data_IF_456978863316
#
_entry.id   IF_456978863316
#
_cell.length_a   1.000
_cell.length_b   1.000
_cell.length_c   1.000
_cell.angle_alpha   90.00
_cell.angle_beta   90.00
_cell.angle_gamma   90.00
#
_symmetry.space_group_name_H-M   'P 1'
#
loop_
_entity.id
_entity.type
_entity.pdbx_description
1 polymer ?
#
# COMPACT_ATOMS: atom_id res chain seq x y z
N UNK A 1 6.96 -5.22 -22.40
CA UNK A 1 6.85 -6.82 -22.26
C UNK A 1 5.82 -6.72 -21.21
N UNK A 2 4.94 -8.01 -21.82
CA UNK A 2 3.71 -8.34 -21.58
C UNK A 2 3.72 -9.36 -20.28
N UNK A 3 2.81 -8.84 -18.96
CA UNK A 3 2.78 -9.59 -18.07
C UNK A 3 1.63 -11.04 -18.76
N UNK A 4 2.29 -12.09 -17.99
CA UNK A 4 1.59 -12.97 -17.83
C UNK A 4 -0.40 -12.88 -16.92
N UNK A 5 -1.11 -13.56 -17.26
CA UNK A 5 -2.09 -13.24 -16.81
C UNK A 5 -2.17 -13.73 -15.30
N UNK A 6 -1.55 -15.19 -15.30
CA UNK A 6 -1.16 -15.75 -13.72
C UNK A 6 -0.07 -14.61 -12.76
N UNK A 7 0.91 -14.10 -13.46
CA UNK A 7 1.41 -13.54 -12.44
C UNK A 7 0.61 -12.03 -12.33
N UNK A 8 -0.24 -11.34 -13.37
CA UNK A 8 -1.37 -10.34 -12.49
C UNK A 8 -1.98 -10.71 -11.50
N UNK A 9 -2.94 -11.93 -11.70
CA UNK A 9 -3.66 -12.18 -11.09
C UNK A 9 -3.06 -12.59 -9.69
N UNK A 10 -2.25 -12.76 -9.25
CA UNK A 10 -1.50 -13.27 -8.19
C UNK A 10 -0.81 -11.82 -7.52
N UNK A 11 -0.95 -10.86 -8.52
CA UNK A 11 -0.43 -9.34 -7.87
C UNK A 11 -1.60 -8.69 -7.36
N UNK A 12 -2.45 -8.81 -8.45
CA UNK A 12 -3.95 -8.32 -8.10
C UNK A 12 -4.25 -9.16 -6.54
N UNK A 13 -4.17 -10.26 -6.11
CA UNK A 13 -4.76 -10.66 -4.93
C UNK A 13 -3.89 -10.12 -3.77
N UNK A 14 -2.45 -10.06 -3.98
CA UNK A 14 -2.04 -9.25 -2.63
C UNK A 14 -1.87 -7.89 -2.50
N UNK A 15 -2.11 -7.35 -3.63
CA UNK A 15 -2.91 -5.79 -3.81
C UNK A 15 -4.62 -6.10 -2.50
N UNK A 16 -4.88 -6.59 -3.29
CA UNK A 16 -6.26 -6.80 -2.31
C UNK A 16 -5.99 -7.12 -0.57
N UNK A 17 -5.10 -8.08 -0.37
CA UNK A 17 -4.78 -8.30 0.70
C UNK A 17 -4.18 -7.06 1.69
N UNK A 18 -3.22 -6.15 0.84
CA UNK A 18 -3.32 -5.48 1.22
C UNK A 18 -4.29 -3.94 1.66
N UNK A 19 -5.21 -4.06 0.91
CA UNK A 19 -6.57 -3.23 1.02
C UNK A 19 -7.11 -3.35 2.20
N UNK A 20 -7.32 -4.62 1.97
CA UNK A 20 -8.45 -5.28 3.34
C UNK A 20 -7.53 -5.37 4.83
N UNK A 21 -6.34 -5.47 4.48
CA UNK A 21 -5.04 -5.32 6.19
C UNK A 21 -5.58 -3.83 6.61
N UNK A 22 -5.51 -3.05 5.32
CA UNK A 22 -5.18 -1.26 5.81
C UNK A 22 -6.93 -1.49 6.63
N UNK A 23 -7.93 -1.53 5.69
CA UNK A 23 -9.44 -1.44 6.30
C UNK A 23 -9.74 -1.82 7.95
N UNK A 24 -8.65 -3.09 7.79
CA UNK A 24 -8.89 -3.49 9.54
C UNK A 24 -8.45 -2.82 10.31
N UNK A 25 -7.47 -1.93 9.80
CA UNK A 25 -5.90 -1.53 10.86
C UNK A 25 -5.06 -2.40 11.05
N UNK A 26 -5.06 -3.60 10.44
CA UNK A 26 -4.33 -4.77 10.97
C UNK A 26 -2.51 -4.91 10.09
N UNK A 27 -1.65 -4.22 11.26
CA UNK A 27 -0.70 -3.85 11.09
C UNK A 27 0.20 -5.28 10.77
N UNK A 28 -0.08 -6.13 11.87
CA UNK A 28 0.53 -7.69 11.29
C UNK A 28 0.16 -8.24 10.32
N UNK A 29 -1.36 -7.99 9.36
CA UNK A 29 -1.47 -8.03 8.51
C UNK A 29 -0.81 -7.77 7.27
N UNK A 30 -0.58 -6.09 7.08
CA UNK A 30 0.15 -5.77 6.35
C UNK A 30 2.01 -5.83 6.53
N UNK A 31 2.60 -6.42 7.59
CA UNK A 31 4.05 -6.77 7.66
C UNK A 31 3.82 -8.38 7.11
N UNK A 32 3.09 -8.81 7.39
CA UNK A 32 3.03 -10.12 6.39
C UNK A 32 3.26 -10.22 5.33
N UNK A 33 2.74 -9.28 4.65
CA UNK A 33 2.72 -9.09 2.87
C UNK A 33 4.44 -8.43 2.92
N UNK A 34 4.85 -7.98 3.58
CA UNK A 34 6.21 -6.98 3.45
C UNK A 34 7.61 -7.40 3.44
N UNK A 35 8.63 -7.26 2.53
CA UNK A 35 9.94 -8.24 2.75
C UNK A 35 10.82 -7.21 3.92
N UNK A 36 11.46 -7.99 4.68
CA UNK A 36 12.37 -7.54 5.88
C UNK A 36 12.91 -6.08 5.37
N UNK A 37 13.42 -6.15 4.16
CA UNK A 37 14.21 -4.80 3.79
C UNK A 37 13.54 -3.90 3.10
N UNK A 38 11.91 -4.07 3.75
CA UNK A 38 11.17 -3.31 3.26
C UNK A 38 11.96 -1.71 2.81
N UNK A 39 11.24 -0.62 2.22
CA UNK A 39 11.44 0.44 1.53
C UNK A 39 10.65 1.46 1.43
N UNK A 40 9.90 2.27 2.01
CA UNK A 40 8.66 3.09 1.82
C UNK A 40 9.04 4.90 1.95
N UNK A 41 8.15 5.53 1.09
CA UNK A 41 7.90 6.71 1.61
C UNK A 41 6.62 7.45 1.51
N UNK A 42 5.58 7.86 2.14
CA UNK A 42 4.38 8.44 2.57
C UNK A 42 4.47 9.81 2.58
N UNK A 43 3.85 10.83 1.43
CA UNK A 43 4.11 12.25 1.49
C UNK A 43 3.12 12.37 2.99
N UNK A 44 2.32 12.32 3.32
CA UNK A 44 1.39 12.51 4.38
C UNK A 44 2.01 11.31 5.27
N UNK A 45 2.48 11.51 6.23
CA UNK A 45 3.05 12.55 6.80
C UNK A 45 4.51 13.50 6.10
N UNK A 46 4.88 12.76 5.32
CA UNK A 46 6.20 13.05 4.56
C UNK A 46 7.81 12.42 5.43
N UNK A 47 7.18 10.66 5.43
CA UNK A 47 7.63 10.11 6.05
C UNK A 47 8.76 9.01 5.11
N UNK A 48 9.99 8.96 5.55
CA UNK A 48 10.91 7.82 5.05
C UNK A 48 10.93 6.71 6.29
N UNK A 49 10.65 5.21 5.49
CA UNK A 49 10.22 4.15 5.90
C UNK A 49 11.27 3.46 5.69
N UNK A 50 12.26 2.99 6.65
CA UNK A 50 12.87 2.15 6.29
C UNK A 50 13.57 0.97 7.30
N UNK A 51 12.77 -0.07 6.51
CA UNK A 51 12.37 -1.52 7.11
C UNK A 51 11.37 -1.90 7.77
N UNK A 52 11.50 -3.37 8.35
CA UNK A 52 10.11 -3.93 8.82
C UNK A 52 9.50 -2.97 9.87
N UNK A 53 10.40 -2.98 10.95
CA UNK A 53 10.28 -2.49 12.09
C UNK A 53 9.56 -0.82 12.13
N UNK A 54 10.56 0.29 11.12
CA UNK A 54 10.08 1.57 11.28
C UNK A 54 8.00 1.48 10.28
N UNK A 55 8.24 0.49 9.58
CA UNK A 55 7.07 0.14 8.90
C UNK A 55 5.83 0.11 9.83
N UNK A 56 6.22 -0.99 10.90
CA UNK A 56 5.31 -1.30 12.10
C UNK A 56 4.94 -0.15 12.55
N UNK A 57 5.61 0.74 13.05
CA UNK A 57 5.72 2.21 14.13
C UNK A 57 4.72 3.70 13.07
N UNK A 58 5.19 3.19 11.79
CA UNK A 58 4.26 3.98 11.00
C UNK A 58 3.41 3.68 10.61
N UNK A 59 2.49 2.65 10.56
CA UNK A 59 1.69 1.71 10.24
C UNK A 59 0.39 1.92 11.47
N UNK A 60 1.38 1.64 13.25
CA UNK A 60 0.39 1.85 14.53
C UNK A 60 0.26 3.52 14.49
N UNK A 61 1.05 4.18 14.00
CA UNK A 61 0.83 5.68 14.64
C UNK A 61 -0.67 6.02 13.71
N UNK A 62 -0.15 5.73 12.60
CA UNK A 62 -1.60 6.40 11.44
C UNK A 62 -3.29 5.94 12.13
N UNK A 63 -2.73 4.22 12.17
CA UNK A 63 -3.95 3.86 12.61
C UNK A 63 -4.52 3.95 13.94
N UNK A 64 -4.11 4.96 14.90
CA UNK A 64 -4.54 5.15 15.75
C UNK A 64 -4.97 7.24 15.93
N UNK A 65 -5.01 7.28 14.72
CA UNK A 65 -4.96 8.74 14.39
C UNK A 65 -6.44 8.84 14.08
N UNK A 66 -7.17 7.38 13.31
CA UNK A 66 -8.01 7.70 12.40
C UNK A 66 -9.02 6.52 13.21
N UNK A 67 -10.21 6.65 13.16
CA UNK A 67 -11.80 5.99 13.88
C UNK A 67 -11.34 4.67 12.74
N UNK A 68 -11.80 5.11 11.62
CA UNK A 68 -11.80 4.17 10.13
C UNK A 68 -10.64 4.79 8.95
N UNK A 69 -10.11 3.50 7.99
CA UNK A 69 -10.18 4.06 6.96
C UNK A 69 -10.07 3.23 5.71
N UNK A 70 -10.89 3.40 4.48
CA UNK A 70 -10.39 2.85 3.89
C UNK A 70 -9.32 3.26 2.32
N UNK A 71 -9.20 2.09 1.62
CA UNK A 71 -8.50 2.38 0.71
C UNK A 71 -8.76 2.15 -0.59
N UNK A 72 -8.68 2.51 -1.67
CA UNK A 72 -9.35 1.65 -3.18
C UNK A 72 -8.09 1.86 -3.95
N UNK A 73 -8.13 1.22 -4.69
CA UNK A 73 -6.94 1.55 -5.86
C UNK A 73 -7.91 1.65 -7.47
N UNK A 74 -7.87 2.19 -8.01
CA UNK A 74 -8.22 2.42 -9.48
C UNK A 74 -7.31 2.88 -10.81
N UNK A 75 -7.18 2.59 -11.62
CA UNK A 75 -6.01 2.41 -12.88
C UNK A 75 -5.09 1.60 -12.73
N UNK A 76 -5.08 0.27 -11.81
CA UNK A 76 -4.29 -0.04 -12.03
C UNK A 76 -2.96 -0.91 -13.36
N UNK A 77 -2.24 -0.68 -13.30
CA UNK A 77 -0.68 -0.96 -14.07
C UNK A 77 -0.02 -1.60 -13.40
N UNK A 78 0.36 -3.18 -13.80
CA UNK A 78 1.43 -3.73 -13.30
C UNK A 78 2.33 -4.19 -14.81
N UNK A 79 3.65 -4.58 -14.55
CA UNK A 79 4.63 -5.10 -14.81
C UNK A 79 5.10 -5.99 -14.34
N UNK A 80 5.93 -7.04 -14.68
CA UNK A 80 6.56 -7.99 -14.49
C UNK A 80 7.67 -8.19 -14.67
N UNK A 81 9.32 -8.64 -14.33
CA UNK A 81 10.00 -9.32 -15.29
C UNK A 81 10.89 -10.42 -14.06
N UNK A 82 11.05 -11.51 -14.29
CA UNK A 82 11.39 -12.61 -13.59
C UNK A 82 11.12 -12.45 -12.26
N UNK A 83 11.30 -12.63 -11.17
CA UNK A 83 11.11 -12.55 -9.77
C UNK A 83 10.44 -10.76 -9.41
N UNK A 84 10.41 -9.97 -9.80
CA UNK A 84 10.35 -8.26 -9.57
C UNK A 84 9.03 -8.22 -10.24
N UNK A 85 7.90 -7.12 -9.69
CA UNK A 85 7.11 -6.84 -10.20
C UNK A 85 6.61 -5.53 -9.73
N UNK A 86 5.81 -4.65 -10.64
CA UNK A 86 5.72 -3.37 -10.29
C UNK A 86 4.34 -2.73 -10.87
N UNK A 87 3.93 -2.00 -9.79
CA UNK A 87 2.55 -1.35 -9.65
C UNK A 87 2.63 0.02 -9.69
N UNK A 88 2.09 0.61 -10.70
CA UNK A 88 1.44 1.79 -10.48
C UNK A 88 -0.11 2.29 -10.57
N UNK A 89 -1.17 3.35 -9.72
CA UNK A 89 -2.40 3.17 -9.66
C UNK A 89 -2.54 4.39 -8.92
N UNK A 90 -3.89 4.59 -9.02
CA UNK A 90 -4.16 5.70 -8.52
C UNK A 90 -5.38 5.36 -7.35
N UNK A 91 -4.81 6.02 -5.53
CA UNK A 91 -5.28 5.33 -4.56
C UNK A 91 -6.55 6.59 -4.07
N UNK A 92 -7.46 5.79 -3.46
CA UNK A 92 -8.77 7.14 -2.66
C UNK A 92 -8.52 6.73 -1.26
N UNK A 93 -7.94 7.03 -0.40
CA UNK A 93 -8.38 7.11 0.86
C UNK A 93 -9.65 7.91 1.77
N UNK A 94 -10.05 6.88 2.21
CA UNK A 94 -11.63 7.47 2.74
C UNK A 94 -10.80 7.50 4.40
N UNK A 95 -11.10 8.77 5.60
CA UNK A 95 -10.75 8.01 6.75
C UNK A 95 -11.77 8.74 7.49
N UNK A 96 -11.99 8.55 8.68
CA UNK A 96 -12.90 9.14 9.67
C UNK A 96 -11.92 9.81 11.07
N UNK A 97 -12.35 10.90 11.28
CA UNK A 97 -11.43 11.51 12.58
C UNK A 97 -12.17 12.09 13.66
N UNK A 98 -12.45 11.62 14.38
CA UNK A 98 -13.26 12.50 15.62
C UNK A 98 -14.52 12.65 14.82
N UNK A 99 -15.37 11.59 14.01
CA UNK A 99 -16.44 11.94 13.85
C UNK A 99 -16.26 12.65 12.54
N UNK A 100 -15.49 13.19 12.02
CA UNK A 100 -15.01 13.87 10.41
C UNK A 100 -14.64 13.20 9.16
N UNK A 101 -15.68 13.30 8.48
CA UNK A 101 -15.13 12.10 7.27
C UNK A 101 -13.94 13.16 6.18
N UNK A 102 -12.82 12.61 5.43
CA UNK A 102 -12.20 13.26 4.93
C UNK A 102 -11.53 11.93 3.70
N UNK A 103 -11.37 12.90 2.51
CA UNK A 103 -11.17 11.94 1.39
C UNK A 103 -10.13 12.53 0.91
N UNK A 104 -8.95 11.10 0.83
CA UNK A 104 -7.70 12.06 0.14
C UNK A 104 -7.36 11.38 -1.37
N UNK A 105 -6.95 11.94 -2.16
CA UNK A 105 -6.90 11.67 -3.25
C UNK A 105 -5.06 11.30 -3.83
N UNK A 106 -4.58 10.17 -4.35
CA UNK A 106 -3.16 10.42 -4.42
C UNK A 106 -2.67 9.01 -6.11
N UNK A 107 -1.52 8.93 -5.51
CA UNK A 107 -0.81 8.07 -6.59
C UNK A 107 -0.13 6.70 -5.34
N UNK A 108 0.27 5.74 -6.40
CA UNK A 108 1.07 4.52 -5.44
C UNK A 108 1.55 3.61 -6.64
N UNK A 109 2.91 4.21 -6.17
CA UNK A 109 4.08 3.22 -6.92
C UNK A 109 4.19 1.60 -5.87
N UNK A 110 4.87 0.65 -6.70
CA UNK A 110 5.10 -0.57 -5.25
C UNK A 110 6.02 -1.54 -6.22
N UNK A 111 6.80 -1.52 -5.64
CA UNK A 111 8.03 -2.86 -6.64
C UNK A 111 8.10 -3.72 -5.30
N UNK A 112 6.98 -5.54 -5.78
CA UNK A 112 6.89 -6.49 -5.24
C UNK A 112 8.57 -7.50 -5.91
N UNK A 113 8.43 -8.58 -4.56
CA UNK A 113 9.58 -9.03 -5.01
C UNK A 113 9.10 -10.41 -5.12
N UNK A 114 9.21 -11.77 -5.38
CA UNK A 114 8.54 -13.14 -5.53
C UNK A 114 9.38 -13.96 -5.01
N UNK A 115 8.99 -14.87 -4.41
CA UNK A 115 9.47 -15.58 -3.39
C UNK A 115 9.93 -17.16 -4.23
N UNK A 116 8.90 -17.16 -5.15
CA UNK A 116 8.90 -18.69 -5.52
C UNK A 116 7.48 -19.39 -4.45
N UNK A 117 7.16 -18.71 -3.41
CA UNK A 117 5.68 -19.20 -2.97
C UNK A 117 4.74 -17.62 -3.12
N UNK A 118 4.89 -16.77 -2.89
CA UNK A 118 4.21 -15.49 -2.29
C UNK A 118 5.03 -14.43 -3.75
N UNK A 119 3.96 -13.00 -3.71
CA UNK A 119 4.96 -11.90 -4.34
C UNK A 119 4.67 -10.96 -2.89
N UNK A 120 5.75 -10.46 -2.29
CA UNK A 120 5.66 -9.41 -1.04
C UNK A 120 6.39 -7.91 -1.34
N UNK A 121 5.75 -6.99 -0.90
CA UNK A 121 6.28 -6.32 -1.14
C UNK A 121 7.72 -5.56 -0.72
N UNK A 122 8.59 -5.13 -1.20
CA UNK A 122 9.96 -4.17 -1.15
C UNK A 122 9.82 -3.14 -1.25
N UNK A 123 9.15 -2.36 -1.81
CA UNK A 123 8.84 -1.10 -1.97
C UNK A 123 7.90 -0.59 -1.92
N UNK A 124 7.18 0.75 -0.97
CA UNK A 124 5.68 0.88 -1.77
C UNK A 124 6.30 3.10 -1.52
N UNK A 125 5.75 3.94 -2.55
CA UNK A 125 5.65 4.51 -2.30
C UNK A 125 4.07 5.42 -2.36
N UNK A 126 3.61 6.15 -1.66
CA UNK A 126 2.48 6.88 -1.72
C UNK A 126 2.34 8.27 -1.75
N UNK A 127 1.53 9.06 -2.67
CA UNK A 127 1.73 10.61 -2.68
C UNK A 127 0.67 10.79 -2.50
N UNK A 128 0.02 11.91 -1.55
CA UNK A 128 -1.34 12.46 -1.53
C UNK A 128 -1.33 13.91 -2.07
N UNK A 129 -0.94 14.30 -3.29
CA UNK A 129 -1.26 15.81 -3.84
C UNK A 129 -1.78 16.59 -3.02
N UNK A 130 -3.59 16.02 -2.82
CA UNK A 130 -4.58 16.47 -2.71
C UNK A 130 -5.44 15.98 -1.83
N UNK A 131 -6.16 17.14 -1.18
CA UNK A 131 -7.47 16.74 -0.10
C UNK A 131 -8.44 16.86 -0.50
N UNK A 132 -9.63 15.36 -0.93
CA UNK A 132 -10.89 16.85 -1.27
C UNK A 132 -12.08 16.70 0.25
N UNK A 133 -13.24 17.30 0.39
CA UNK A 133 -14.09 17.62 1.16
C UNK A 133 -13.55 18.85 2.04
N UNK A 134 -12.91 20.12 1.71
CA UNK A 134 -12.33 20.96 2.30
C UNK A 134 -13.17 22.29 1.62
#
# INVERSE_FOLDING_TARGET
MRVSEQTRDQVMAVLRRLLEAAGRKDAGGILALTDADFRGFWSVPGEKVIGKEALRRHLERGFTQVDTVTLEFSSVHIGAEGTVAWVMADVTCNLVRSGTGQTMDGLVTAVLRGTGHAWIFAQIHCSFPAIRGR
#
